data_IF_021373690518
#
_entry.id   IF_021373690518
#
_cell.length_a   1.000
_cell.length_b   1.000
_cell.length_c   1.000
_cell.angle_alpha   90.00
_cell.angle_beta   90.00
_cell.angle_gamma   90.00
#
_symmetry.space_group_name_H-M   'P 1'
#
loop_
_entity.id
_entity.type
_entity.pdbx_description
1 polymer ?
#
# COMPACT_ATOMS: atom_id res chain seq x y z
N UNK A 1 19.25 35.30 -28.68
CA UNK A 1 18.85 33.92 -28.63
C UNK A 1 18.18 33.35 -30.18
N UNK A 2 19.29 32.40 -30.46
CA UNK A 2 18.43 31.97 -31.48
C UNK A 2 17.21 30.76 -31.73
N UNK A 3 16.77 30.55 -31.75
CA UNK A 3 15.49 29.31 -31.98
C UNK A 3 15.84 28.53 -31.61
N UNK A 4 16.80 27.83 -32.16
CA UNK A 4 17.65 26.46 -31.96
C UNK A 4 18.02 26.14 -30.62
N UNK A 5 18.10 27.29 -29.81
CA UNK A 5 18.36 27.17 -28.42
C UNK A 5 16.88 26.78 -27.64
N UNK A 6 15.79 27.72 -27.74
CA UNK A 6 14.34 27.08 -27.34
C UNK A 6 13.89 25.71 -27.83
N UNK A 7 14.29 25.31 -28.52
CA UNK A 7 14.24 24.40 -29.41
C UNK A 7 14.85 22.74 -28.56
N UNK A 8 16.22 23.07 -27.96
CA UNK A 8 17.00 22.26 -27.35
C UNK A 8 16.48 22.50 -25.67
N UNK A 9 15.90 23.18 -25.45
CA UNK A 9 15.30 23.76 -24.06
C UNK A 9 14.22 22.70 -24.19
N UNK A 10 13.35 22.89 -24.52
CA UNK A 10 12.11 22.53 -24.95
C UNK A 10 12.32 20.75 -25.34
N UNK A 11 13.22 20.37 -25.53
CA UNK A 11 13.73 18.88 -26.07
C UNK A 11 14.13 18.27 -24.69
N UNK A 12 15.26 18.83 -24.16
CA UNK A 12 15.51 18.43 -22.81
C UNK A 12 14.57 18.31 -21.65
N UNK A 13 13.39 19.32 -21.97
CA UNK A 13 12.55 19.29 -20.86
C UNK A 13 11.44 18.50 -20.99
N UNK A 14 11.00 18.16 -22.18
CA UNK A 14 10.12 16.78 -22.58
C UNK A 14 10.79 15.56 -21.79
N UNK A 15 12.47 15.51 -22.51
CA UNK A 15 12.66 14.25 -21.96
C UNK A 15 12.76 14.28 -20.51
N UNK A 16 12.85 14.95 -19.52
CA UNK A 16 12.99 14.93 -18.33
C UNK A 16 11.48 14.79 -17.82
N UNK A 17 10.19 15.09 -18.30
CA UNK A 17 8.54 14.78 -18.17
C UNK A 17 8.76 13.39 -18.50
N UNK A 18 8.97 12.50 -19.45
CA UNK A 18 9.57 11.36 -20.24
C UNK A 18 9.85 10.50 -18.90
N UNK A 19 11.27 10.99 -18.69
CA UNK A 19 12.16 10.01 -17.70
C UNK A 19 11.48 10.22 -16.04
N UNK A 20 10.92 11.59 -15.79
CA UNK A 20 10.27 11.77 -14.71
C UNK A 20 9.01 10.72 -14.08
N UNK A 21 8.20 11.00 -15.40
CA UNK A 21 6.67 10.03 -15.25
C UNK A 21 7.18 8.59 -15.61
N UNK A 22 7.79 7.76 -16.20
CA UNK A 22 8.50 6.59 -16.45
C UNK A 22 8.82 6.46 -14.98
N UNK A 23 9.91 7.28 -14.39
CA UNK A 23 10.15 6.55 -12.90
C UNK A 23 9.00 6.67 -11.42
N UNK A 24 8.11 7.42 -11.81
CA UNK A 24 7.09 7.34 -10.97
C UNK A 24 6.43 6.39 -10.83
N UNK A 25 6.01 6.44 -12.27
CA UNK A 25 5.03 4.69 -12.54
C UNK A 25 5.66 3.96 -12.40
N UNK A 26 6.72 3.17 -12.81
CA UNK A 26 7.41 2.27 -12.53
C UNK A 26 7.32 2.14 -10.92
N UNK A 27 7.78 3.05 -9.97
CA UNK A 27 7.51 2.77 -8.66
C UNK A 27 6.47 2.97 -8.26
N UNK A 28 5.11 3.37 -8.04
CA UNK A 28 3.80 3.05 -8.01
C UNK A 28 3.45 1.76 -8.49
N UNK A 29 3.86 1.01 -9.66
CA UNK A 29 3.81 -0.39 -10.19
C UNK A 29 4.60 -1.29 -9.07
N UNK A 30 6.21 -1.07 -8.82
CA UNK A 30 7.04 -2.07 -8.25
C UNK A 30 6.17 -2.07 -6.78
N UNK A 31 5.73 -0.93 -6.04
CA UNK A 31 5.85 -1.07 -4.84
C UNK A 31 4.25 -1.21 -4.56
N UNK A 32 3.52 -1.19 -5.28
CA UNK A 32 2.18 -1.56 -5.17
C UNK A 32 1.11 -1.29 -4.85
N UNK A 33 1.50 0.24 -5.03
CA UNK A 33 0.70 1.37 -4.75
C UNK A 33 -0.63 1.80 -5.85
N UNK A 34 -0.69 0.39 -6.87
CA UNK A 34 -1.37 0.69 -7.44
C UNK A 34 -2.36 -0.38 -7.16
N UNK A 35 -2.93 -0.75 -5.82
CA UNK A 35 -3.98 -1.29 -5.04
C UNK A 35 -5.16 -0.12 -5.56
N UNK A 36 -5.53 -0.24 -6.71
CA UNK A 36 -6.85 0.44 -6.61
C UNK A 36 -7.71 0.01 -5.61
N UNK A 37 -8.17 0.70 -5.12
CA UNK A 37 -9.27 0.62 -4.12
C UNK A 37 -10.87 -0.45 -4.38
N UNK A 38 -11.04 -1.33 -3.63
CA UNK A 38 -11.97 -1.73 -4.23
C UNK A 38 -13.33 -1.27 -4.35
N UNK A 39 -13.52 -1.11 -5.42
CA UNK A 39 -15.00 0.06 -6.12
C UNK A 39 -15.88 -1.05 -5.39
N UNK A 40 -16.73 -1.09 -4.35
CA UNK A 40 -18.12 -1.77 -4.13
C UNK A 40 -19.29 -1.64 -5.38
N UNK A 41 -19.15 -0.21 -5.46
CA UNK A 41 -20.21 -0.08 -6.60
C UNK A 41 -20.10 -0.26 -8.08
N UNK A 42 -18.78 0.16 -8.43
CA UNK A 42 -18.34 -0.90 -9.80
C UNK A 42 -18.84 -2.19 -10.30
N UNK A 43 -18.12 -2.87 -8.56
CA UNK A 43 -18.27 -4.71 -8.66
C UNK A 43 -19.97 -5.23 -8.48
N UNK A 44 -20.50 -4.51 -8.07
CA UNK A 44 -22.18 -4.90 -7.75
C UNK A 44 -22.49 -4.50 -9.53
N UNK A 45 -22.39 -3.24 -9.84
CA UNK A 45 -22.85 -3.09 -11.15
C UNK A 45 -22.55 -3.83 -12.74
N UNK A 46 -21.21 -4.11 -12.19
CA UNK A 46 -20.40 -5.47 -13.47
C UNK A 46 -20.74 -6.71 -13.16
N UNK A 47 -21.40 -6.97 -11.74
CA UNK A 47 -21.76 -8.90 -11.55
C UNK A 47 -23.57 -8.16 -11.75
N UNK A 48 -24.14 -7.69 -11.44
CA UNK A 48 -25.74 -6.99 -11.58
C UNK A 48 -25.55 -7.33 -13.22
N UNK A 49 -25.24 -6.85 -14.39
CA UNK A 49 -24.87 -7.11 -15.45
C UNK A 49 -24.51 -8.16 -16.34
N UNK A 50 -23.32 -8.68 -15.70
CA UNK A 50 -22.84 -10.24 -16.34
C UNK A 50 -23.88 -11.43 -15.77
N UNK A 51 -24.43 -11.26 -14.21
CA UNK A 51 -25.29 -12.06 -14.20
C UNK A 51 -26.90 -12.02 -14.83
N UNK A 52 -27.27 -10.65 -14.96
CA UNK A 52 -28.45 -10.18 -14.97
C UNK A 52 -29.41 -10.51 -13.77
N UNK A 53 -28.75 -9.98 -12.39
CA UNK A 53 -29.36 -10.11 -11.77
C UNK A 53 -30.12 -9.08 -11.36
N UNK A 54 -31.48 -9.52 -11.03
CA UNK A 54 -33.01 -8.85 -10.62
C UNK A 54 -32.39 -7.87 -9.27
N UNK A 55 -33.68 -6.68 -9.54
CA UNK A 55 -33.43 -5.82 -8.27
C UNK A 55 -33.78 -5.97 -7.18
N UNK A 56 -34.52 -7.70 -6.39
CA UNK A 56 -34.20 -8.48 -5.28
C UNK A 56 -32.95 -8.91 -5.11
N UNK A 57 -32.07 -9.27 -6.24
CA UNK A 57 -30.61 -9.90 -5.61
C UNK A 57 -29.75 -8.96 -4.95
N UNK A 58 -30.06 -7.63 -6.25
CA UNK A 58 -28.36 -6.65 -5.88
C UNK A 58 -28.29 -6.27 -4.23
N UNK A 59 -29.86 -5.89 -3.15
CA UNK A 59 -29.70 -5.70 -2.04
C UNK A 59 -28.94 -6.99 -1.48
N UNK A 60 -28.90 -8.26 -1.54
CA UNK A 60 -28.54 -9.17 -0.86
C UNK A 60 -27.18 -9.82 -1.38
N UNK A 61 -26.48 -9.13 -2.89
CA UNK A 61 -24.70 -9.39 -3.09
C UNK A 61 -24.25 -8.55 -2.15
N UNK A 62 -24.95 -7.21 -2.13
CA UNK A 62 -24.62 -5.64 -0.88
C UNK A 62 -24.62 -6.39 0.45
N UNK A 63 -25.89 -6.85 1.15
CA UNK A 63 -25.30 -7.66 2.58
C UNK A 63 -24.33 -8.54 2.20
N UNK A 64 -23.70 -9.63 1.52
CA UNK A 64 -22.72 -10.78 1.31
C UNK A 64 -21.40 -9.69 1.41
N UNK A 65 -21.44 -8.83 0.73
CA UNK A 65 -20.07 -7.52 0.44
C UNK A 65 -19.73 -7.07 2.07
N UNK A 66 -20.72 -6.62 2.64
CA UNK A 66 -20.37 -6.15 3.97
C UNK A 66 -20.33 -7.10 4.85
N UNK A 67 -20.72 -8.14 5.16
CA UNK A 67 -20.32 -9.23 6.09
C UNK A 67 -19.18 -9.60 5.83
N UNK A 68 -18.50 -9.86 4.48
CA UNK A 68 -17.47 -10.00 3.94
C UNK A 68 -15.97 -9.45 4.50
N UNK A 69 -16.47 -7.73 4.48
CA UNK A 69 -15.60 -6.44 4.84
C UNK A 69 -15.50 -6.74 6.27
N UNK A 70 -16.06 -7.12 6.62
CA UNK A 70 -16.39 -6.47 8.29
C UNK A 70 -15.67 -7.99 8.63
N UNK A 71 -15.72 -9.54 8.10
CA UNK A 71 -15.32 -10.39 8.86
C UNK A 71 -13.30 -10.08 8.50
N UNK A 72 -13.50 -9.74 6.49
CA UNK A 72 -11.98 -9.05 6.46
C UNK A 72 -10.79 -8.34 7.83
N UNK A 73 -11.99 -7.60 8.12
CA UNK A 73 -11.43 -6.44 9.40
C UNK A 73 -11.28 -7.37 10.26
N UNK A 74 -12.08 -8.09 10.93
CA UNK A 74 -11.45 -8.20 12.25
C UNK A 74 -10.73 -9.57 12.26
N UNK A 75 -10.27 -10.13 10.80
CA UNK A 75 -9.62 -11.15 10.84
C UNK A 75 -8.17 -10.79 10.81
N UNK A 76 -7.83 -9.27 9.85
CA UNK A 76 -6.60 -8.59 9.77
C UNK A 76 -6.27 -7.98 10.97
N UNK A 77 -7.16 -7.39 11.94
CA UNK A 77 -6.77 -6.80 13.07
C UNK A 77 -6.17 -7.93 13.89
N UNK A 78 -6.99 -9.11 14.65
CA UNK A 78 -6.19 -10.44 14.78
C UNK A 78 -4.50 -10.48 14.54
N UNK A 79 -4.45 -11.01 13.13
CA UNK A 79 -3.35 -10.97 12.42
C UNK A 79 -2.06 -10.08 12.84
N UNK A 80 -2.59 -8.92 12.75
CA UNK A 80 -1.90 -7.59 12.99
C UNK A 80 -0.89 -7.82 14.69
N UNK A 81 -2.27 -7.87 15.56
CA UNK A 81 -1.89 -8.22 17.12
C UNK A 81 -1.11 -9.00 16.95
N UNK A 82 -1.09 -10.85 16.48
CA UNK A 82 0.23 -11.95 16.29
C UNK A 82 1.22 -11.59 15.74
N UNK A 83 1.43 -11.07 14.71
CA UNK A 83 2.70 -10.10 14.12
C UNK A 83 3.42 -9.19 14.96
N UNK A 84 2.59 -8.30 15.68
CA UNK A 84 3.47 -7.01 16.65
C UNK A 84 3.68 -8.37 17.57
N UNK A 85 3.20 -9.16 18.41
CA UNK A 85 3.72 -9.48 19.87
C UNK A 85 5.07 -10.09 19.40
N UNK A 86 4.96 -11.43 18.08
CA UNK A 86 5.92 -12.14 17.41
C UNK A 86 7.31 -10.89 16.97
N UNK A 87 6.90 -9.85 17.02
CA UNK A 87 8.18 -8.91 16.10
C UNK A 87 8.90 -8.77 17.71
N UNK A 88 8.37 -8.21 19.03
CA UNK A 88 8.34 -7.51 19.83
C UNK A 88 9.57 -9.04 20.77
N UNK A 89 8.81 -10.21 20.46
CA UNK A 89 9.88 -11.37 20.83
C UNK A 89 10.77 -11.30 20.40
N UNK A 90 10.58 -11.12 18.94
CA UNK A 90 11.89 -11.26 18.35
C UNK A 90 13.59 -9.89 18.93
N UNK A 91 12.85 -8.89 18.70
CA UNK A 91 13.21 -7.51 19.23
C UNK A 91 13.86 -8.11 20.57
N UNK A 92 13.03 -8.87 21.84
CA UNK A 92 13.96 -9.04 22.82
C UNK A 92 14.65 -10.10 22.49
N UNK A 93 14.53 -11.05 22.07
CA UNK A 93 15.77 -11.92 21.30
C UNK A 93 17.23 -11.05 21.22
N UNK A 94 16.84 -10.72 20.05
CA UNK A 94 17.63 -9.78 19.63
C UNK A 94 18.88 -8.93 20.97
N UNK A 95 17.78 -8.24 21.83
CA UNK A 95 18.37 -7.34 22.60
C UNK A 95 19.07 -8.72 23.71
N UNK A 96 19.04 -9.51 23.95
CA UNK A 96 19.74 -10.50 24.77
C UNK A 96 21.00 -10.62 24.17
N UNK A 97 21.79 -10.79 22.76
CA UNK A 97 23.08 -10.91 22.56
C UNK A 97 23.86 -9.99 22.20
N UNK A 98 23.31 -8.68 22.53
CA UNK A 98 23.32 -6.88 22.14
C UNK A 98 24.45 -6.23 23.76
N UNK A 99 25.75 -5.98 23.24
CA UNK A 99 26.36 -5.21 24.52
C UNK A 99 25.31 -3.84 24.68
N UNK A 100 25.40 -3.07 25.80
CA UNK A 100 24.90 -1.98 25.97
C UNK A 100 25.18 -0.74 24.68
N UNK A 101 25.51 -0.72 24.52
CA UNK A 101 25.89 0.06 23.28
C UNK A 101 25.77 -0.44 22.11
N UNK A 102 25.18 -1.36 21.31
CA UNK A 102 24.81 -1.92 20.65
C UNK A 102 23.32 -1.56 20.61
N UNK A 103 22.61 -2.38 21.79
CA UNK A 103 20.87 -2.24 22.50
C UNK A 103 20.43 -0.89 22.10
N UNK A 104 21.28 -0.03 22.38
CA UNK A 104 21.20 1.52 21.95
C UNK A 104 20.75 1.72 20.56
N UNK A 105 21.63 1.62 19.95
CA UNK A 105 21.89 1.57 18.04
C UNK A 105 20.73 1.02 17.80
N UNK A 106 20.40 -0.47 17.98
CA UNK A 106 18.88 -1.42 17.88
C UNK A 106 17.65 -0.73 18.24
N UNK A 107 17.64 0.25 18.73
CA UNK A 107 15.97 0.64 19.67
C UNK A 107 16.47 1.77 18.12
N UNK A 108 17.34 2.83 18.27
CA UNK A 108 17.07 3.47 16.96
C UNK A 108 16.40 3.33 15.33
N UNK A 109 17.13 1.90 15.47
CA UNK A 109 16.80 1.13 14.11
C UNK A 109 15.06 0.44 14.15
N UNK A 110 15.25 0.28 15.39
CA UNK A 110 13.63 -0.52 15.77
C UNK A 110 12.45 1.15 15.36
N UNK A 111 13.19 2.24 15.92
CA UNK A 111 12.21 3.30 15.75
C UNK A 111 11.74 3.80 14.50
N UNK A 112 12.96 3.74 13.72
CA UNK A 112 12.98 3.75 12.38
C UNK A 112 12.33 3.31 11.73
N UNK A 113 12.08 1.65 11.95
CA UNK A 113 11.45 0.80 11.15
C UNK A 113 9.45 1.12 11.35
N UNK A 114 9.67 0.92 12.97
CA UNK A 114 8.19 1.34 12.79
C UNK A 114 7.77 2.62 12.62
N UNK A 115 8.50 3.73 12.27
CA UNK A 115 7.94 5.15 11.88
C UNK A 115 7.76 4.66 10.13
N UNK A 116 8.22 3.91 9.19
CA UNK A 116 8.24 3.61 8.13
C UNK A 116 6.76 2.79 8.27
N UNK A 117 6.71 1.68 8.97
CA UNK A 117 5.72 1.03 9.18
C UNK A 117 4.79 1.82 9.28
N UNK A 118 4.37 2.49 9.67
CA UNK A 118 3.38 3.52 10.19
C UNK A 118 2.74 4.40 8.83
N UNK A 119 4.03 5.07 8.23
CA UNK A 119 4.07 5.51 6.92
C UNK A 119 3.55 4.76 5.75
N UNK A 120 3.81 3.69 6.05
CA UNK A 120 2.97 2.61 4.60
C UNK A 120 2.02 1.71 4.89
N UNK A 121 0.86 3.13 5.70
CA UNK A 121 -0.77 2.04 6.22
C UNK A 121 -0.37 0.65 6.65
N UNK A 122 0.74 -0.11 6.88
CA UNK A 122 0.20 -1.25 7.34
C UNK A 122 0.21 -1.36 8.79
#
# INVERSE_FOLDING_TARGET
MSRRAYLYFALTFLLGVIVGGASVYYYAWSTGHFHRPFNRQSFVQRVKGELNLSDTQVPQLEQILDGSTSRFSAAQQQCDTQLNAMRQETRNQIRQILTPEQSQKFDELVRRWDERRKRSGR
#
